data_IF_557914387747
#
_entry.id   IF_557914387747
#
_cell.length_a   1.000
_cell.length_b   1.000
_cell.length_c   1.000
_cell.angle_alpha   90.00
_cell.angle_beta   90.00
_cell.angle_gamma   90.00
#
_symmetry.space_group_name_H-M   'P 1'
#
loop_
_entity.id
_entity.type
_entity.pdbx_description
1 polymer ?
#
# COMPACT_ATOMS: atom_id res chain seq x y z
N UNK A 1 34.83 -16.21 1.36
CA UNK A 1 33.18 -15.74 1.28
C UNK A 1 32.26 -16.28 1.39
N UNK A 2 31.61 -17.31 2.55
CA UNK A 2 30.54 -17.78 2.68
C UNK A 2 29.25 -17.81 1.87
N UNK A 3 28.83 -18.54 1.20
CA UNK A 3 27.53 -18.40 -0.11
C UNK A 3 26.30 -17.15 1.09
N UNK A 4 26.78 -16.83 2.60
CA UNK A 4 25.89 -16.26 3.31
C UNK A 4 26.01 -15.04 3.45
N UNK A 5 27.17 -14.35 3.18
CA UNK A 5 27.54 -13.49 2.92
C UNK A 5 27.04 -12.36 2.06
N UNK A 6 27.17 -12.92 0.63
CA UNK A 6 26.82 -13.13 -0.79
C UNK A 6 25.21 -12.82 -0.78
N UNK A 7 24.79 -13.76 -0.10
CA UNK A 7 22.83 -13.54 0.02
C UNK A 7 22.47 -11.92 0.91
N UNK A 8 23.50 -12.29 2.19
CA UNK A 8 22.85 -10.84 2.64
C UNK A 8 23.14 -9.50 2.17
N UNK A 9 24.29 -9.60 0.58
CA UNK A 9 24.76 -8.21 0.26
C UNK A 9 23.70 -8.03 -0.49
N UNK A 10 22.58 -9.33 -1.60
CA UNK A 10 21.57 -9.27 -2.23
C UNK A 10 20.47 -8.48 -1.24
N UNK A 11 20.20 -9.36 -0.27
CA UNK A 11 19.19 -8.85 0.04
C UNK A 11 19.19 -7.75 0.76
N UNK A 12 19.90 -7.38 1.26
CA UNK A 12 20.19 -5.68 1.41
C UNK A 12 20.18 -4.45 0.42
N UNK A 13 19.32 -5.36 -0.73
CA UNK A 13 18.72 -4.46 -1.56
C UNK A 13 17.64 -3.75 -0.98
N UNK A 14 17.85 -1.90 -0.90
CA UNK A 14 17.06 -1.52 0.08
C UNK A 14 15.49 -1.42 -0.72
N UNK A 15 15.45 -2.02 -2.07
CA UNK A 15 13.91 -2.01 -2.54
C UNK A 15 13.20 -3.42 -2.14
N UNK A 16 13.56 -4.35 -1.34
CA UNK A 16 13.45 -5.76 -1.37
C UNK A 16 12.60 -5.47 0.28
N UNK A 17 12.60 -4.65 0.96
CA UNK A 17 12.93 -4.21 2.29
C UNK A 17 11.20 -3.71 2.05
N UNK A 18 11.54 -2.71 1.47
CA UNK A 18 10.31 -1.79 1.10
C UNK A 18 9.06 -2.30 0.71
N UNK A 19 9.03 -3.51 -0.06
CA UNK A 19 8.35 -4.45 -0.92
C UNK A 19 8.25 -4.99 0.33
N UNK A 20 8.86 -5.95 1.02
CA UNK A 20 8.16 -6.61 1.91
C UNK A 20 7.36 -6.21 3.54
N UNK A 21 7.66 -5.01 3.42
CA UNK A 21 6.69 -3.93 4.66
C UNK A 21 5.97 -3.73 3.99
N UNK A 22 5.69 -3.15 2.31
CA UNK A 22 4.82 -2.94 2.09
C UNK A 22 3.30 -4.05 1.95
N UNK A 23 3.98 -5.65 1.62
CA UNK A 23 2.52 -6.36 1.28
C UNK A 23 2.37 -6.85 2.82
N UNK A 24 3.36 -7.16 3.84
CA UNK A 24 2.61 -7.27 5.18
C UNK A 24 2.12 -6.27 5.87
N UNK A 25 2.07 -5.16 5.36
CA UNK A 25 1.22 -3.80 6.24
C UNK A 25 0.00 -3.83 5.47
N UNK A 26 -0.15 -4.61 4.03
CA UNK A 26 -1.13 -4.24 3.39
C UNK A 26 -1.79 -5.26 3.23
N UNK A 27 -1.41 -6.18 3.37
CA UNK A 27 -2.35 -7.73 3.89
C UNK A 27 -3.04 -7.59 5.14
N UNK A 28 -2.27 -6.90 6.67
CA UNK A 28 -2.67 -6.48 8.17
C UNK A 28 -3.56 -5.39 7.54
N UNK A 29 -3.77 -4.38 6.58
CA UNK A 29 -4.67 -3.68 6.57
C UNK A 29 -5.96 -4.07 6.26
N UNK A 30 -5.62 -4.84 4.88
CA UNK A 30 -6.97 -5.35 4.41
C UNK A 30 -8.18 -6.36 4.84
N UNK A 31 -7.02 -7.30 5.75
CA UNK A 31 -7.82 -7.61 6.80
C UNK A 31 -8.56 -6.43 8.18
N UNK A 32 -7.77 -5.81 8.26
CA UNK A 32 -8.83 -4.74 9.29
C UNK A 32 -9.63 -4.33 8.43
N UNK A 33 -9.88 -3.97 7.07
CA UNK A 33 -11.02 -3.17 6.21
C UNK A 33 -12.10 -4.34 5.98
N UNK A 34 -12.24 -5.58 6.13
CA UNK A 34 -12.60 -7.01 5.61
C UNK A 34 -13.37 -7.37 6.79
N UNK A 35 -12.59 -7.22 7.95
CA UNK A 35 -13.39 -7.12 9.32
C UNK A 35 -14.44 -6.06 9.93
N UNK A 36 -14.06 -4.92 9.68
CA UNK A 36 -14.96 -4.02 9.81
C UNK A 36 -16.23 -4.16 8.82
N UNK A 37 -16.02 -4.39 7.93
CA UNK A 37 -17.03 -4.71 6.75
C UNK A 37 -17.90 -6.38 7.16
N UNK A 38 -17.28 -7.17 7.22
CA UNK A 38 -18.14 -8.56 7.77
C UNK A 38 -18.32 -8.44 9.12
N UNK A 39 -18.21 -7.62 10.02
CA UNK A 39 -18.47 -7.47 11.46
C UNK A 39 -19.50 -6.47 12.15
N UNK A 40 -19.63 -5.38 11.11
CA UNK A 40 -20.34 -3.81 11.33
C UNK A 40 -20.90 -3.69 9.90
N UNK A 41 -20.99 -4.08 9.16
CA UNK A 41 -21.48 -3.66 7.67
C UNK A 41 -22.34 -4.63 7.23
N UNK A 42 -21.63 -5.96 7.09
CA UNK A 42 -22.63 -6.87 6.84
C UNK A 42 -23.68 -7.46 7.61
N UNK A 43 -23.98 -7.42 8.95
CA UNK A 43 -24.92 -7.91 9.71
C UNK A 43 -26.18 -6.62 9.37
N UNK A 44 -25.20 -5.50 9.42
CA UNK A 44 -27.04 -4.28 9.03
C UNK A 44 -26.96 -4.85 7.69
N UNK A 45 -26.33 -4.83 6.61
CA UNK A 45 -26.67 -5.53 5.41
C UNK A 45 -27.68 -6.33 5.07
N UNK A 46 -27.49 -7.70 6.27
CA UNK A 46 -27.89 -8.73 6.36
C UNK A 46 -29.25 -8.85 6.82
N UNK A 47 -29.68 -7.97 7.80
CA UNK A 47 -30.44 -7.86 8.34
C UNK A 47 -31.51 -6.91 7.51
N UNK A 48 -31.29 -6.12 6.39
CA UNK A 48 -32.01 -5.08 5.27
C UNK A 48 -32.54 -6.14 4.37
N UNK A 49 -31.45 -7.54 3.95
CA UNK A 49 -31.94 -7.80 2.68
C UNK A 49 -31.97 -9.37 2.72
N UNK A 50 -32.40 -9.61 4.30
CA UNK A 50 -33.17 -11.17 4.73
C UNK A 50 -32.01 -12.34 5.22
N UNK A 51 -31.27 -11.94 5.46
CA UNK A 51 -30.25 -12.94 5.99
C UNK A 51 -29.05 -13.58 4.89
N UNK A 52 -29.11 -13.48 3.47
CA UNK A 52 -28.40 -14.05 2.70
C UNK A 52 -26.84 -14.29 2.82
N UNK A 53 -26.66 -15.30 3.75
CA UNK A 53 -25.16 -15.64 3.40
C UNK A 53 -24.81 -16.75 2.68
N UNK A 54 -24.10 -16.54 1.49
CA UNK A 54 -23.68 -16.82 0.76
C UNK A 54 -22.94 -18.47 0.61
N UNK A 55 -22.17 -18.10 1.90
CA UNK A 55 -21.56 -19.67 2.54
C UNK A 55 -22.44 -20.50 2.42
N UNK A 56 -23.48 -21.32 2.35
CA UNK A 56 -24.13 -22.45 2.63
C UNK A 56 -24.43 -23.05 0.95
N UNK A 57 -24.11 -22.37 0.04
CA UNK A 57 -24.16 -22.91 -1.10
C UNK A 57 -22.74 -23.83 -1.59
N UNK A 58 -23.35 -25.26 -1.44
CA UNK A 58 -21.88 -26.03 -1.14
C UNK A 58 -22.77 -27.34 -1.99
N UNK A 59 -22.14 -27.94 -2.79
CA UNK A 59 -22.77 -29.45 -3.74
C UNK A 59 -21.57 -30.19 -3.11
N UNK A 60 -22.20 -31.17 -2.18
CA UNK A 60 -21.59 -32.55 -1.97
C UNK A 60 -21.45 -33.37 -3.17
N UNK A 61 -19.81 -33.54 -3.77
CA UNK A 61 -20.07 -34.59 -4.75
C UNK A 61 -19.67 -36.07 -4.50
N UNK A 62 -19.30 -36.14 -3.03
CA UNK A 62 -19.39 -37.58 -2.89
C UNK A 62 -19.39 -37.32 -1.62
N UNK A 63 -20.26 -38.37 -0.34
CA UNK A 63 -20.72 -38.05 0.64
C UNK A 63 -19.16 -39.55 1.57
N UNK A 64 -19.46 -38.68 2.39
CA UNK A 64 -18.40 -39.47 3.19
C UNK A 64 -18.69 -40.78 3.58
N UNK A 65 -17.72 -41.48 3.07
CA UNK A 65 -17.32 -43.40 3.62
C UNK A 65 -16.09 -43.74 4.15
N UNK A 66 -16.49 -44.15 5.24
CA UNK A 66 -15.70 -44.48 6.56
C UNK A 66 -14.90 -42.86 6.95
N UNK A 67 -13.47 -43.25 7.17
CA UNK A 67 -12.36 -42.50 7.66
C UNK A 67 -12.08 -41.57 5.78
N UNK A 68 -13.04 -41.18 4.89
CA UNK A 68 -12.52 -40.56 3.94
C UNK A 68 -13.19 -38.89 3.97
N UNK A 69 -12.53 -38.21 3.90
CA UNK A 69 -13.72 -36.61 4.09
C UNK A 69 -14.28 -36.68 2.74
N UNK A 70 -15.70 -36.20 3.03
CA UNK A 70 -16.72 -35.90 2.22
C UNK A 70 -15.89 -34.80 1.10
N UNK A 71 -16.09 -35.01 -0.04
CA UNK A 71 -15.38 -34.18 -0.91
C UNK A 71 -16.84 -32.91 -1.52
N UNK A 72 -16.97 -31.82 -0.84
CA UNK A 72 -17.70 -30.88 -1.35
C UNK A 72 -17.12 -29.76 -1.95
N UNK A 73 -18.01 -29.48 -3.08
CA UNK A 73 -17.20 -28.01 -3.71
C UNK A 73 -18.27 -27.20 -2.87
N UNK A 74 -17.61 -26.36 -2.91
CA UNK A 74 -17.86 -25.20 -1.93
C UNK A 74 -18.20 -23.97 -3.18
N UNK A 75 -18.84 -23.69 -3.87
CA UNK A 75 -19.14 -22.36 -4.57
C UNK A 75 -19.21 -21.34 -3.85
N UNK A 76 -20.65 -21.21 -3.07
CA UNK A 76 -20.86 -20.60 -2.00
C UNK A 76 -19.32 -19.39 -1.53
N UNK A 77 -18.25 -20.18 -1.33
CA UNK A 77 -17.25 -19.22 -0.76
C UNK A 77 -16.80 -18.10 -2.00
N UNK A 78 -16.76 -18.81 -3.50
CA UNK A 78 -16.18 -18.11 -4.35
C UNK A 78 -17.34 -16.63 -4.50
N UNK A 79 -18.36 -16.69 -4.60
CA UNK A 79 -19.09 -15.57 -4.62
C UNK A 79 -19.43 -14.69 -3.18
N UNK A 80 -19.09 -15.37 -2.70
CA UNK A 80 -18.95 -14.51 -0.96
C UNK A 80 -17.49 -13.65 -0.92
N UNK A 81 -16.38 -14.51 -1.57
CA UNK A 81 -15.08 -13.66 -1.91
C UNK A 81 -15.18 -12.16 -2.77
N UNK A 82 -16.32 -12.61 -3.86
CA UNK A 82 -16.48 -11.38 -4.75
C UNK A 82 -17.43 -10.94 -3.76
N UNK A 83 -18.40 -10.50 -3.08
CA UNK A 83 -19.19 -9.79 -2.46
C UNK A 83 -18.07 -9.16 -1.35
N UNK A 84 -17.40 -9.95 -0.99
CA UNK A 84 -16.48 -9.10 0.26
C UNK A 84 -15.04 -7.92 -0.27
N UNK A 85 -15.09 -8.45 -1.81
CA UNK A 85 -13.97 -7.34 -2.59
C UNK A 85 -14.71 -6.57 -2.79
N UNK A 86 -15.53 -6.46 -3.46
CA UNK A 86 -16.37 -5.29 -3.74
C UNK A 86 -16.90 -4.14 -2.85
N UNK A 87 -17.46 -5.28 -1.47
CA UNK A 87 -17.71 -4.25 -0.05
C UNK A 87 -16.33 -3.77 0.41
N UNK A 88 -15.53 -3.97 0.38
CA UNK A 88 -14.20 -3.94 1.08
C UNK A 88 -13.63 -2.43 -0.20
N UNK A 89 -13.96 -2.93 -1.56
CA UNK A 89 -13.03 -1.85 -2.32
C UNK A 89 -14.15 -0.41 -2.11
N UNK A 90 -15.08 -0.73 -1.78
CA UNK A 90 -16.03 0.56 -1.75
C UNK A 90 -16.07 1.26 -0.50
N UNK A 91 -15.74 0.41 0.63
CA UNK A 91 -15.58 1.04 1.95
C UNK A 91 -14.13 1.47 2.11
N UNK A 92 -13.32 1.12 1.68
CA UNK A 92 -11.84 1.92 1.16
C UNK A 92 -11.87 2.96 0.69
N UNK A 93 -12.76 3.07 -0.73
CA UNK A 93 -13.26 4.31 -1.53
C UNK A 93 -14.01 5.63 -0.80
N UNK A 94 -14.86 4.78 0.20
CA UNK A 94 -15.49 6.20 1.17
C UNK A 94 -14.59 6.75 2.43
N UNK A 95 -13.41 5.77 2.84
CA UNK A 95 -12.74 6.40 3.78
C UNK A 95 -11.54 7.66 3.02
N UNK A 96 -11.14 7.21 1.84
CA UNK A 96 -10.36 7.85 1.08
C UNK A 96 -11.32 8.91 0.88
N UNK A 97 -12.56 9.37 -0.19
CA UNK A 97 -13.33 10.15 -0.10
C UNK A 97 -13.70 11.16 0.83
N UNK A 98 -13.56 10.61 2.65
CA UNK A 98 -14.03 11.16 3.46
C UNK A 98 -12.61 12.06 4.03
N UNK A 99 -11.69 11.15 4.01
CA UNK A 99 -10.35 12.22 4.41
C UNK A 99 -9.89 12.97 3.14
N UNK A 100 -10.25 13.15 2.07
CA UNK A 100 -9.69 13.83 1.13
C UNK A 100 -10.71 15.33 1.11
N UNK A 101 -11.82 15.32 1.51
CA UNK A 101 -12.91 16.25 1.59
C UNK A 101 -12.29 17.08 2.78
N UNK A 102 -11.41 17.19 3.84
CA UNK A 102 -10.71 17.78 4.82
C UNK A 102 -9.73 18.20 4.11
N UNK A 103 -8.82 17.20 3.15
CA UNK A 103 -7.62 17.92 2.71
C UNK A 103 -7.84 18.66 1.93
N UNK A 104 -8.43 19.52 1.36
CA UNK A 104 -9.12 20.41 0.77
C UNK A 104 -8.47 21.85 0.98
N UNK A 105 -8.16 21.92 2.36
CA UNK A 105 -7.79 23.28 3.42
C UNK A 105 -6.43 23.45 3.24
N UNK A 106 -5.27 22.09 3.00
CA UNK A 106 -4.24 22.37 3.39
C UNK A 106 -3.10 21.86 2.31
N UNK A 107 -3.48 21.24 1.20
CA UNK A 107 -2.51 21.00 0.38
C UNK A 107 -2.41 21.92 -0.64
N UNK A 108 -3.01 22.88 -1.03
CA UNK A 108 -2.76 24.42 -1.85
C UNK A 108 -1.59 25.39 -1.33
N UNK A 109 -1.13 25.04 0.24
CA UNK A 109 0.00 25.50 0.49
C UNK A 109 1.43 25.22 0.72
N UNK A 110 1.48 24.22 1.36
CA UNK A 110 2.96 23.04 1.01
C UNK A 110 3.49 22.85 0.02
N UNK A 111 3.03 22.58 -0.99
CA UNK A 111 2.93 22.82 -2.71
C UNK A 111 3.97 23.61 -3.09
N UNK A 112 3.19 25.06 -2.48
CA UNK A 112 3.50 26.39 -3.18
C UNK A 112 4.79 26.80 -2.68
N UNK A 113 4.99 26.37 -1.09
CA UNK A 113 6.07 26.96 -0.51
C UNK A 113 7.44 26.27 -0.86
N UNK A 114 7.59 24.55 -1.65
CA UNK A 114 8.68 23.85 -1.77
C UNK A 114 8.73 24.04 -3.35
N UNK A 115 7.62 24.47 -4.13
CA UNK A 115 7.74 24.92 -5.45
C UNK A 115 8.63 26.56 -6.16
N UNK A 116 8.12 27.27 -4.45
CA UNK A 116 8.47 28.71 -4.28
C UNK A 116 9.78 28.45 -3.48
N UNK A 117 10.42 27.97 -2.88
CA UNK A 117 12.36 27.30 -2.48
C UNK A 117 12.58 26.79 -3.73
N UNK A 118 12.59 25.61 -4.37
CA UNK A 118 13.04 24.63 -5.28
C UNK A 118 13.61 26.13 -7.14
N UNK A 119 11.88 26.64 -7.09
CA UNK A 119 12.09 27.86 -8.04
C UNK A 119 13.06 28.81 -7.65
N UNK A 120 13.01 29.51 -6.75
CA UNK A 120 14.00 30.50 -6.43
C UNK A 120 15.16 30.23 -5.72
N UNK A 121 15.51 28.78 -5.48
CA UNK A 121 16.96 28.43 -5.66
C UNK A 121 17.46 28.16 -6.76
N UNK A 122 16.60 27.96 -7.53
CA UNK A 122 17.12 27.43 -9.03
C UNK A 122 17.23 29.15 -9.99
N UNK A 123 16.11 30.06 -9.52
CA UNK A 123 15.90 31.02 -10.28
C UNK A 123 17.18 32.03 -9.41
N UNK A 124 17.50 32.12 -8.05
CA UNK A 124 18.83 32.49 -7.37
C UNK A 124 19.95 31.73 -7.14
N UNK A 125 20.09 30.91 -8.18
CA UNK A 125 21.65 30.93 -8.59
C UNK A 125 22.30 31.91 -9.05
N UNK A 126 22.87 32.96 -8.31
CA UNK A 126 23.78 33.99 -8.13
C UNK A 126 24.67 33.33 -8.90
N UNK A 127 25.08 33.70 -10.57
CA UNK A 127 25.99 33.45 -11.72
C UNK A 127 27.05 33.65 -10.54
N UNK A 128 28.06 34.48 -9.35
CA UNK A 128 28.79 34.49 -8.99
C UNK A 128 29.30 33.25 -7.89
N UNK A 129 28.20 32.50 -7.62
CA UNK A 129 28.58 31.61 -6.64
C UNK A 129 29.49 30.14 -7.12
N UNK A 130 29.55 30.18 -8.67
CA UNK A 130 30.15 29.79 -9.97
C UNK A 130 31.98 30.03 -9.81
N UNK A 131 31.62 30.79 -10.07
CA UNK A 131 33.43 31.87 -10.08
C UNK A 131 34.06 31.09 -8.35
N UNK A 132 33.71 31.36 -7.82
CA UNK A 132 34.65 31.41 -6.42
C UNK A 132 35.53 30.14 -5.95
N UNK A 133 34.33 28.98 -6.74
CA UNK A 133 35.09 27.18 -7.17
C UNK A 133 36.10 27.37 -8.18
N UNK A 134 35.97 28.13 -9.26
CA UNK A 134 36.88 28.13 -10.32
C UNK A 134 38.17 29.02 -9.53
N UNK A 135 38.41 30.13 -8.51
CA UNK A 135 39.15 30.97 -8.32
C UNK A 135 40.51 30.18 -7.05
N UNK A 136 39.55 29.42 -6.20
CA UNK A 136 40.43 28.46 -5.16
C UNK A 136 41.50 27.37 -5.67
N UNK A 137 41.17 26.95 -7.16
CA UNK A 137 42.46 25.45 -7.70
C UNK A 137 43.05 26.24 -8.87
N UNK A 138 43.41 27.70 -8.77
CA UNK A 138 44.37 28.53 -9.69
C UNK A 138 45.41 28.81 -8.60
N UNK A 139 45.62 28.74 -7.65
CA UNK A 139 46.23 29.77 -6.73
C UNK A 139 46.85 28.90 -5.95
N UNK A 140 48.20 28.00 -6.40
CA UNK A 140 49.31 27.86 -4.86
C UNK A 140 49.94 26.23 -5.95
N UNK A 141 50.99 26.46 -6.85
CA UNK A 141 51.50 25.62 -7.13
C UNK A 141 52.84 26.54 -8.05
N UNK A 142 53.41 27.29 -7.30
CA UNK A 142 55.25 27.40 -7.89
C UNK A 142 55.75 27.84 -6.94
N UNK A 143 57.17 27.16 -6.43
CA UNK A 143 58.02 27.02 -7.03
C UNK A 143 58.78 28.25 -6.63
N UNK A 144 59.71 28.09 -5.44
CA UNK A 144 60.98 28.63 -5.04
C UNK A 144 61.69 28.81 -3.97
#
# INVERSE_FOLDING_TARGET
>A
MSFLQKFRKFAMRGNVVDLAVGIIIGAAFGKIVSSLVANVIMPQLGLLIGGIDFKQFSWVLKPAQGDTPAVVMKYGIFLQNIFDFIIVAFAVFCIIKLINRNASQRGGKTRRAVQTECGRDAAYRDPRSLETTKQRHGAGYNDD
#
